data_IF_077413189381
#
_entry.id   IF_077413189381
#
_cell.length_a   1.000
_cell.length_b   1.000
_cell.length_c   1.000
_cell.angle_alpha   90.00
_cell.angle_beta   90.00
_cell.angle_gamma   90.00
#
_symmetry.space_group_name_H-M   'P 1'
#
loop_
_entity.id
_entity.type
_entity.pdbx_description
1 polymer ?
#
# COMPACT_ATOMS: atom_id res chain seq x y z
N UNK A 1 16.00 -32.60 -8.84
CA UNK A 1 14.42 -31.84 -9.50
C UNK A 1 14.40 -31.53 -8.15
N UNK A 2 13.75 -30.54 -8.48
CA UNK A 2 13.21 -29.34 -7.32
C UNK A 2 11.72 -29.91 -7.05
N UNK A 3 11.42 -29.74 -5.47
CA UNK A 3 9.97 -29.89 -5.14
C UNK A 3 9.17 -29.11 -6.18
N UNK A 4 9.72 -27.61 -5.98
CA UNK A 4 8.51 -26.90 -6.83
C UNK A 4 8.17 -26.73 -8.55
N UNK A 5 9.16 -27.28 -8.90
CA UNK A 5 8.75 -28.12 -10.52
C UNK A 5 7.03 -28.78 -10.49
N UNK A 6 6.59 -29.58 -9.30
CA UNK A 6 5.61 -30.10 -8.96
C UNK A 6 4.56 -29.35 -9.05
N UNK A 7 4.66 -28.08 -9.15
CA UNK A 7 3.51 -27.08 -9.12
C UNK A 7 3.07 -27.40 -10.69
N UNK A 8 3.48 -27.04 -11.52
CA UNK A 8 3.06 -27.88 -12.90
C UNK A 8 2.21 -28.75 -13.33
N UNK A 9 2.08 -30.00 -12.49
CA UNK A 9 0.83 -30.98 -12.56
C UNK A 9 -0.09 -30.37 -12.47
N UNK A 10 -0.16 -29.30 -12.08
CA UNK A 10 -2.01 -28.72 -11.10
C UNK A 10 -2.20 -27.46 -11.54
N UNK A 11 -1.49 -26.93 -13.18
CA UNK A 11 -1.36 -25.57 -13.88
C UNK A 11 -2.62 -25.29 -14.54
N UNK A 12 -3.78 -26.71 -15.00
CA UNK A 12 -4.92 -26.55 -15.66
C UNK A 12 -5.80 -26.21 -14.73
N UNK A 13 -5.72 -27.04 -13.18
CA UNK A 13 -6.65 -26.60 -12.21
C UNK A 13 -6.39 -24.92 -11.34
N UNK A 14 -5.21 -24.52 -11.50
CA UNK A 14 -5.14 -23.35 -11.00
C UNK A 14 -5.47 -22.42 -12.16
N UNK A 15 -5.44 -22.37 -13.76
CA UNK A 15 -6.27 -21.48 -14.21
C UNK A 15 -7.68 -21.47 -14.22
N UNK A 16 -8.01 -22.46 -14.18
CA UNK A 16 -9.78 -22.94 -13.60
C UNK A 16 -10.29 -22.00 -12.62
N UNK A 17 -9.43 -22.42 -11.30
CA UNK A 17 -9.34 -22.28 -10.05
C UNK A 17 -9.69 -20.60 -10.13
N UNK A 18 -8.74 -19.80 -10.54
CA UNK A 18 -8.36 -18.51 -10.85
C UNK A 18 -9.30 -17.92 -11.83
N UNK A 19 -10.16 -18.68 -12.61
CA UNK A 19 -11.04 -18.00 -13.35
C UNK A 19 -12.41 -17.89 -12.23
N UNK A 20 -12.57 -18.66 -11.33
CA UNK A 20 -13.92 -18.72 -10.74
C UNK A 20 -13.75 -17.75 -9.43
N UNK A 21 -12.45 -17.29 -9.21
CA UNK A 21 -12.54 -15.97 -7.99
C UNK A 21 -12.21 -14.65 -8.95
N UNK A 22 -11.66 -14.82 -10.07
CA UNK A 22 -11.60 -13.43 -10.82
C UNK A 22 -13.26 -13.16 -11.01
N UNK A 23 -13.90 -14.06 -11.29
CA UNK A 23 -15.37 -13.81 -11.54
C UNK A 23 -16.23 -13.38 -10.31
N UNK A 24 -15.88 -13.10 -9.26
CA UNK A 24 -16.22 -12.97 -7.90
C UNK A 24 -16.13 -11.12 -8.00
N UNK A 25 -16.71 -10.00 -8.05
CA UNK A 25 -16.25 -8.78 -8.00
C UNK A 25 -16.23 -7.97 -6.35
N UNK A 26 -14.68 -9.07 -5.51
CA UNK A 26 -14.73 -8.69 -4.39
C UNK A 26 -14.27 -7.68 -4.00
N UNK A 27 -14.75 -6.06 -4.66
CA UNK A 27 -14.97 -5.03 -3.70
C UNK A 27 -15.36 -4.96 -2.89
N UNK A 28 -14.44 -4.34 -1.41
CA UNK A 28 -14.79 -4.30 0.03
C UNK A 28 -16.35 -3.30 -0.19
N UNK A 29 -16.71 -3.78 0.47
CA UNK A 29 -18.29 -2.58 0.54
C UNK A 29 -18.79 -2.63 1.75
N UNK A 30 -19.63 -1.92 2.31
CA UNK A 30 -20.26 -1.85 3.79
C UNK A 30 -20.79 -3.26 4.33
N UNK A 31 -20.78 -2.88 5.33
CA UNK A 31 -21.37 -4.34 6.21
C UNK A 31 -22.50 -4.61 6.19
N UNK A 32 -22.36 -6.10 5.54
CA UNK A 32 -24.10 -6.11 5.44
C UNK A 32 -24.14 -7.70 6.64
N UNK A 33 -25.19 -7.73 7.12
CA UNK A 33 -25.53 -8.71 8.43
C UNK A 33 -23.85 -9.29 8.93
N UNK A 34 -23.90 -10.30 8.83
CA UNK A 34 -22.68 -11.57 9.20
C UNK A 34 -21.40 -10.81 8.19
N UNK A 35 -21.36 -10.31 7.16
CA UNK A 35 -20.31 -9.96 6.37
C UNK A 35 -19.63 -8.53 6.60
N UNK A 36 -18.66 -8.32 6.73
CA UNK A 36 -17.98 -7.42 7.17
C UNK A 36 -17.82 -5.92 6.33
N UNK A 37 -17.19 -6.91 5.07
CA UNK A 37 -16.64 -6.42 3.74
C UNK A 37 -17.30 -6.49 2.62
N UNK A 38 -19.23 -7.01 3.19
CA UNK A 38 -20.28 -7.06 2.14
C UNK A 38 -20.08 -8.48 1.13
N UNK A 39 -21.33 -8.35 0.48
CA UNK A 39 -21.48 -9.85 0.20
C UNK A 39 -20.36 -10.71 -0.83
N UNK A 40 -19.53 -9.54 -1.90
CA UNK A 40 -18.70 -10.01 -2.63
C UNK A 40 -17.32 -11.22 -1.48
N UNK A 41 -17.07 -9.93 -0.91
CA UNK A 41 -15.94 -10.29 -0.39
C UNK A 41 -16.17 -12.02 0.46
N UNK A 42 -17.74 -11.86 0.99
CA UNK A 42 -17.42 -12.88 1.95
C UNK A 42 -18.15 -14.27 0.85
N UNK A 43 -18.55 -13.94 -0.26
CA UNK A 43 -18.84 -15.30 -1.52
C UNK A 43 -17.50 -15.44 -1.79
N UNK A 44 -16.80 -14.75 -2.32
CA UNK A 44 -15.19 -15.05 -2.38
C UNK A 44 -14.37 -15.94 -1.55
N UNK A 45 -14.79 -15.71 0.13
CA UNK A 45 -13.99 -16.81 1.02
C UNK A 45 -14.95 -17.76 0.77
N UNK A 46 -15.94 -17.74 0.67
CA UNK A 46 -16.55 -19.35 0.47
C UNK A 46 -16.16 -19.76 -0.50
N UNK A 47 -16.27 -19.28 -1.77
CA UNK A 47 -15.42 -19.93 -2.94
C UNK A 47 -14.00 -20.63 -2.88
N UNK A 48 -13.24 -19.88 -1.81
CA UNK A 48 -11.70 -20.56 -1.64
C UNK A 48 -11.62 -21.93 -0.56
N UNK A 49 -12.53 -21.76 0.47
CA UNK A 49 -13.17 -22.64 1.26
C UNK A 49 -13.39 -23.87 1.23
N UNK A 50 -14.42 -23.47 0.09
CA UNK A 50 -15.13 -24.95 -0.72
C UNK A 50 -13.69 -25.51 -1.77
N UNK A 51 -13.12 -24.51 -2.78
CA UNK A 51 -11.81 -25.11 -3.17
C UNK A 51 -10.94 -25.36 -2.64
N UNK A 52 -10.66 -25.40 -1.47
CA UNK A 52 -10.03 -26.12 -0.54
C UNK A 52 -10.40 -27.53 0.44
N UNK A 53 -11.79 -27.59 0.98
CA UNK A 53 -12.35 -28.63 1.17
C UNK A 53 -12.15 -29.61 -0.22
N UNK A 54 -12.57 -29.46 -1.30
CA UNK A 54 -12.29 -30.41 -2.49
C UNK A 54 -11.48 -30.89 -2.94
N UNK A 55 -10.19 -30.48 -2.30
CA UNK A 55 -8.86 -30.83 -2.18
C UNK A 55 -8.50 -31.71 -0.76
N UNK A 56 -9.53 -31.83 -0.54
CA UNK A 56 -9.15 -32.66 0.82
C UNK A 56 -8.32 -31.77 2.14
N UNK A 57 -7.86 -30.98 1.62
CA UNK A 57 -7.48 -29.81 2.99
C UNK A 57 -8.43 -29.32 4.11
N UNK A 58 -8.27 -29.14 5.28
CA UNK A 58 -8.06 -28.58 6.55
C UNK A 58 -8.36 -27.24 5.69
N UNK A 59 -10.23 -26.14 5.75
CA UNK A 59 -10.27 -24.81 5.91
C UNK A 59 -11.60 -24.44 6.58
N UNK A 60 -11.14 -23.57 7.17
CA UNK A 60 -11.98 -22.26 8.10
C UNK A 60 -11.99 -21.25 7.51
N UNK A 61 -13.65 -20.39 7.32
CA UNK A 61 -13.59 -19.74 7.17
C UNK A 61 -13.95 -19.00 8.93
N UNK A 62 -13.14 -17.25 9.01
CA UNK A 62 -13.12 -16.83 10.16
C UNK A 62 -14.14 -15.58 10.21
N UNK A 63 -15.00 -15.74 10.47
CA UNK A 63 -16.12 -14.99 10.46
C UNK A 63 -16.13 -13.71 9.94
N UNK A 64 -16.08 -14.08 8.36
CA UNK A 64 -16.21 -13.65 6.82
C UNK A 64 -14.27 -12.27 6.64
N UNK A 65 -14.10 -12.14 7.91
CA UNK A 65 -12.83 -11.53 7.44
C UNK A 65 -11.76 -11.93 6.69
N UNK A 66 -11.34 -13.83 7.29
CA UNK A 66 -10.47 -14.08 6.27
C UNK A 66 -10.88 -15.50 6.08
N UNK A 67 -10.40 -16.14 5.52
CA UNK A 67 -10.18 -17.70 5.62
C UNK A 67 -8.77 -18.35 5.81
N UNK A 68 -8.89 -19.82 6.43
CA UNK A 68 -7.59 -19.92 5.98
C UNK A 68 -7.85 -21.73 5.31
N UNK A 69 -6.71 -22.10 4.80
CA UNK A 69 -6.49 -23.81 4.68
C UNK A 69 -5.05 -24.12 4.67
N UNK A 70 -5.27 -25.26 5.71
CA UNK A 70 -4.02 -25.97 6.20
C UNK A 70 -3.27 -27.30 5.93
N UNK A 71 -2.17 -27.64 6.09
CA UNK A 71 -1.63 -28.84 6.03
C UNK A 71 -0.24 -28.90 7.11
N UNK A 72 0.16 -30.15 7.33
CA UNK A 72 1.13 -30.51 8.16
C UNK A 72 0.30 -30.31 9.61
N UNK A 73 1.48 -31.20 10.39
CA UNK A 73 0.93 -31.55 11.58
C UNK A 73 2.45 -31.05 12.93
N UNK A 74 2.31 -30.40 14.31
CA UNK A 74 3.42 -29.94 14.46
C UNK A 74 3.19 -28.92 15.62
N UNK A 75 3.69 -27.86 16.37
CA UNK A 75 3.23 -27.31 16.92
C UNK A 75 3.66 -25.90 16.48
N UNK A 76 4.65 -25.45 15.52
CA UNK A 76 4.85 -24.43 14.59
C UNK A 76 3.94 -24.07 13.67
N UNK A 77 3.89 -22.87 12.98
CA UNK A 77 2.99 -22.64 12.45
C UNK A 77 3.94 -21.14 11.34
N UNK A 78 3.75 -21.89 10.16
CA UNK A 78 4.30 -21.15 8.97
C UNK A 78 2.93 -20.93 8.24
N UNK A 79 3.13 -19.66 7.94
CA UNK A 79 1.87 -19.10 6.57
C UNK A 79 2.41 -18.46 5.50
N UNK A 80 1.39 -18.31 4.27
CA UNK A 80 1.69 -17.67 3.21
C UNK A 80 0.49 -16.62 3.40
N UNK A 81 0.50 -15.34 3.51
CA UNK A 81 -1.09 -15.06 3.30
C UNK A 81 -1.27 -14.12 1.77
N UNK A 82 -2.23 -13.95 1.43
CA UNK A 82 -2.37 -13.39 0.35
C UNK A 82 -4.36 -12.61 0.51
N UNK A 83 -4.75 -12.14 -0.69
CA UNK A 83 -5.64 -11.11 -0.83
C UNK A 83 -7.08 -11.71 -1.70
N UNK A 84 -8.55 -11.70 -1.04
CA UNK A 84 -9.18 -11.88 -2.07
C UNK A 84 -9.85 -10.56 -2.52
N UNK A 85 -9.77 -10.04 -1.98
CA UNK A 85 -10.65 -8.38 -2.33
C UNK A 85 -9.57 -7.53 -3.22
N UNK A 86 -10.58 -6.85 -3.93
CA UNK A 86 -9.50 -5.90 -5.10
C UNK A 86 -9.75 -4.62 -5.13
N UNK A 87 -9.13 -3.83 -5.64
CA UNK A 87 -9.67 -2.57 -5.69
C UNK A 87 -10.96 -2.10 -7.10
N UNK A 88 -11.70 -1.10 -6.94
CA UNK A 88 -13.34 -0.78 -8.01
C UNK A 88 -12.31 -1.17 -9.65
N UNK A 89 -12.86 -1.47 -10.92
CA UNK A 89 -12.55 -1.90 -11.90
C UNK A 89 -12.28 -0.70 -12.48
N UNK A 90 -12.70 0.08 -12.48
CA UNK A 90 -13.20 1.42 -13.27
C UNK A 90 -13.78 1.56 -14.57
N UNK A 91 -13.40 2.31 -15.46
CA UNK A 91 -13.62 2.48 -17.03
C UNK A 91 -12.79 2.20 -17.85
N UNK A 92 -12.92 2.06 -18.59
CA UNK A 92 -11.92 1.20 -19.87
C UNK A 92 -11.38 0.12 -20.18
N UNK A 93 -11.65 -0.98 -19.73
CA UNK A 93 -11.62 -2.27 -20.06
C UNK A 93 -11.91 -2.74 -21.54
N UNK A 94 -11.07 -3.27 -22.04
CA UNK A 94 -10.98 -4.06 -23.77
C UNK A 94 -12.43 -5.20 -23.15
N UNK A 95 -12.01 -5.82 -22.20
CA UNK A 95 -12.87 -6.66 -21.61
C UNK A 95 -13.62 -6.62 -20.35
N UNK A 96 -14.47 -7.65 -20.39
CA UNK A 96 -15.39 -7.72 -18.79
C UNK A 96 -13.88 -7.58 -17.67
N UNK A 97 -13.56 -7.13 -16.69
CA UNK A 97 -13.02 -7.25 -15.42
C UNK A 97 -12.76 -8.35 -15.42
N UNK A 98 -14.36 -8.83 -14.67
CA UNK A 98 -14.30 -10.11 -13.94
C UNK A 98 -14.68 -11.39 -14.71
N UNK A 99 -14.14 -11.05 -16.11
CA UNK A 99 -13.97 -12.57 -16.56
C UNK A 99 -12.86 -12.68 -17.43
N UNK A 100 -11.99 -13.48 -16.62
CA UNK A 100 -10.55 -14.14 -17.04
C UNK A 100 -10.67 -14.43 -18.60
N UNK A 101 -10.05 -13.67 -18.79
CA UNK A 101 -9.80 -13.99 -20.51
C UNK A 101 -8.17 -14.39 -20.87
N UNK A 102 -7.67 -15.59 -21.35
CA UNK A 102 -6.58 -15.97 -21.85
C UNK A 102 -6.23 -15.81 -23.36
N UNK A 103 -5.14 -15.13 -23.44
CA UNK A 103 -4.26 -14.53 -25.15
C UNK A 103 -3.45 -14.73 -24.55
N UNK A 104 -2.58 -15.86 -25.83
CA UNK A 104 -1.48 -16.45 -25.82
C UNK A 104 -1.27 -16.62 -24.53
N UNK A 105 0.15 -16.21 -24.50
CA UNK A 105 0.57 -16.18 -22.58
C UNK A 105 0.18 -15.12 -21.57
N UNK A 106 -1.01 -14.61 -21.82
CA UNK A 106 -1.39 -13.62 -21.09
C UNK A 106 -2.86 -13.90 -20.29
N UNK A 107 -2.96 -13.68 -19.09
CA UNK A 107 -4.38 -13.84 -18.37
C UNK A 107 -4.88 -11.80 -18.19
N UNK A 108 -6.27 -11.93 -18.96
CA UNK A 108 -6.21 -10.55 -18.37
C UNK A 108 -8.10 -10.49 -17.41
N UNK A 109 -7.79 -9.95 -16.47
CA UNK A 109 -9.11 -9.32 -15.42
C UNK A 109 -8.76 -9.05 -13.95
N UNK A 110 -9.45 -8.34 -13.51
CA UNK A 110 -9.47 -7.78 -12.24
C UNK A 110 -8.99 -9.00 -11.24
N UNK A 111 -7.60 -8.54 -10.32
CA UNK A 111 -7.69 -9.48 -9.60
C UNK A 111 -6.48 -10.49 -9.89
N UNK A 112 -6.28 -10.45 -10.85
CA UNK A 112 -5.44 -11.86 -11.83
C UNK A 112 -3.95 -11.80 -11.23
N UNK A 113 -3.20 -10.99 -11.23
CA UNK A 113 -2.10 -10.54 -10.57
C UNK A 113 -2.31 -9.53 -9.20
N UNK A 114 -2.73 -9.08 -8.95
CA UNK A 114 -3.35 -8.76 -7.56
C UNK A 114 -4.57 -9.19 -6.70
N UNK A 115 -4.46 -9.87 -5.60
CA UNK A 115 -3.75 -11.08 -5.36
C UNK A 115 -4.49 -11.87 -5.51
N UNK A 116 -5.19 -12.36 -6.16
CA UNK A 116 -6.27 -13.77 -6.50
C UNK A 116 -5.33 -14.90 -7.32
N UNK A 117 -4.73 -14.75 -7.94
CA UNK A 117 -3.82 -15.54 -8.36
C UNK A 117 -2.69 -16.03 -7.88
N UNK A 118 -1.86 -15.17 -7.42
CA UNK A 118 -1.12 -15.76 -6.30
C UNK A 118 -1.81 -16.56 -5.21
N UNK A 119 -2.95 -16.46 -4.62
CA UNK A 119 -3.63 -16.78 -3.26
C UNK A 119 -4.26 -18.30 -3.94
N UNK A 120 -4.08 -18.65 -5.32
CA UNK A 120 -4.68 -19.23 -5.52
C UNK A 120 -3.55 -20.96 -6.13
N UNK A 121 -2.18 -19.99 -6.78
CA UNK A 121 -0.98 -20.37 -6.21
C UNK A 121 -0.95 -21.27 -5.32
N UNK A 122 -0.95 -20.45 -3.77
CA UNK A 122 -0.75 -20.60 -2.78
C UNK A 122 -1.42 -21.94 -2.27
N UNK A 123 -2.84 -21.85 -2.31
CA UNK A 123 -3.41 -22.81 -2.36
C UNK A 123 -3.37 -24.16 -2.91
N UNK A 124 -3.20 -24.08 -4.37
CA UNK A 124 -2.42 -25.36 -4.79
C UNK A 124 -1.19 -25.97 -4.53
N UNK A 125 -0.16 -25.01 -3.77
CA UNK A 125 1.21 -25.39 -3.38
C UNK A 125 1.05 -25.96 -2.11
N UNK A 126 -0.44 -26.02 -1.19
CA UNK A 126 -0.42 -26.81 0.19
C UNK A 126 -1.34 -28.14 -1.11
N UNK A 127 -2.04 -28.02 -1.32
CA UNK A 127 -2.31 -29.29 -1.97
C UNK A 127 -1.76 -29.97 -2.43
N UNK A 128 -0.49 -29.48 -3.64
CA UNK A 128 0.95 -30.37 -4.01
C UNK A 128 1.67 -31.08 -2.70
N UNK A 129 1.51 -30.68 -1.22
CA UNK A 129 2.34 -30.41 -0.84
C UNK A 129 1.27 -31.84 0.16
N UNK A 130 0.60 -31.56 0.22
CA UNK A 130 -0.45 -32.42 0.87
C UNK A 130 -0.99 -33.93 -0.21
N UNK A 131 -1.02 -34.05 -1.43
CA UNK A 131 -1.07 -34.99 -2.20
C UNK A 131 0.71 -35.76 -2.44
N UNK A 132 1.92 -35.38 -2.20
CA UNK A 132 2.90 -35.77 -2.18
C UNK A 132 3.73 -36.44 -0.51
N UNK A 133 2.33 -36.10 0.44
CA UNK A 133 2.63 -36.88 1.24
C UNK A 133 3.67 -35.84 1.98
N UNK A 134 4.09 -34.54 2.26
CA UNK A 134 5.20 -34.13 2.64
C UNK A 134 5.07 -34.17 4.17
N UNK A 135 5.73 -34.20 5.03
CA UNK A 135 5.54 -34.55 6.48
C UNK A 135 6.44 -33.50 7.04
N UNK A 136 6.28 -32.41 7.59
CA UNK A 136 7.28 -31.49 8.51
C UNK A 136 6.98 -31.12 10.05
N UNK A 137 7.75 -30.22 10.56
CA UNK A 137 7.74 -30.39 11.61
C UNK A 137 7.03 -29.01 12.46
N UNK A 138 6.11 -28.71 11.13
CA UNK A 138 4.68 -27.55 11.43
C UNK A 138 3.64 -28.01 10.52
N UNK A 139 2.68 -26.49 11.10
CA UNK A 139 1.61 -26.68 10.33
C UNK A 139 1.45 -25.21 9.56
N UNK A 140 1.21 -25.62 8.23
CA UNK A 140 1.67 -24.65 7.04
C UNK A 140 0.34 -24.46 6.13
N UNK A 141 -0.29 -23.07 6.88
CA UNK A 141 -1.27 -22.25 6.23
C UNK A 141 -1.26 -21.47 5.04
N UNK A 142 -2.21 -21.38 4.37
CA UNK A 142 -2.45 -20.13 3.55
C UNK A 142 -3.72 -19.39 3.78
N UNK A 143 -3.26 -17.89 4.01
CA UNK A 143 -4.55 -16.84 4.59
C UNK A 143 -4.44 -16.18 3.21
N UNK A 144 -6.45 -16.35 3.40
CA UNK A 144 -6.92 -15.67 2.92
C UNK A 144 -7.59 -14.44 3.04
N UNK A 145 -7.11 -13.53 2.50
CA UNK A 145 -8.02 -12.09 3.73
C UNK A 145 -8.77 -11.75 2.40
N UNK A 146 -9.53 -10.09 2.95
CA UNK A 146 -10.58 -9.48 2.26
C UNK A 146 -10.88 -8.36 3.08
N UNK A 147 -9.83 -7.47 3.07
CA UNK A 147 -9.41 -5.81 2.89
C UNK A 147 -7.99 -5.78 3.06
N UNK A 148 -7.13 -6.01 2.21
CA UNK A 148 -6.01 -5.97 2.32
C UNK A 148 -5.76 -4.50 1.53
N UNK A 149 -6.59 -4.16 0.75
CA UNK A 149 -6.65 -2.97 -0.18
C UNK A 149 -7.10 -1.30 0.48
N UNK A 150 -8.13 -1.80 1.86
CA UNK A 150 -8.60 -0.66 2.50
C UNK A 150 -8.06 -0.91 3.84
N UNK A 151 -6.64 -1.26 4.18
CA UNK A 151 -5.87 -0.88 5.30
C UNK A 151 -5.99 -2.09 6.04
N UNK A 152 -5.90 -3.76 5.13
CA UNK A 152 -5.75 -4.77 6.80
C UNK A 152 -6.52 -4.34 8.21
N UNK A 153 -7.71 -4.53 7.63
CA UNK A 153 -8.50 -4.48 9.04
C UNK A 153 -8.94 -5.85 9.41
N UNK A 154 -8.78 -7.00 9.14
CA UNK A 154 -9.17 -8.00 8.25
C UNK A 154 -8.44 -9.05 9.60
N UNK A 155 -6.73 -8.60 9.20
CA UNK A 155 -5.94 -9.54 10.31
C UNK A 155 -5.53 -9.40 11.16
N UNK A 156 -6.12 -8.08 11.86
CA UNK A 156 -6.52 -7.96 13.49
C UNK A 156 -7.62 -9.01 14.04
N UNK A 157 -8.70 -9.13 13.23
CA UNK A 157 -10.08 -9.93 13.77
C UNK A 157 -9.60 -10.98 13.78
N UNK A 158 -9.11 -11.74 12.53
CA UNK A 158 -8.61 -12.83 12.53
C UNK A 158 -7.96 -13.78 13.59
N UNK A 159 -6.38 -12.67 13.79
CA UNK A 159 -5.80 -13.07 15.11
C UNK A 159 -6.15 -13.17 16.02
N UNK A 160 -7.37 -12.84 16.51
CA UNK A 160 -8.11 -12.51 17.87
C UNK A 160 -8.17 -14.29 18.37
N UNK A 161 -8.45 -14.95 17.04
CA UNK A 161 -9.07 -16.35 17.23
C UNK A 161 -7.96 -17.26 16.62
N UNK A 162 -7.22 -16.81 16.42
CA UNK A 162 -6.05 -17.97 15.70
C UNK A 162 -4.89 -17.62 15.96
N UNK A 163 -4.29 -18.79 15.36
CA UNK A 163 -2.57 -18.53 16.23
C UNK A 163 -1.97 -18.02 15.29
N UNK A 164 -1.22 -16.72 15.85
CA UNK A 164 0.61 -16.08 15.25
C UNK A 164 1.16 -17.24 14.56
N UNK A 165 1.98 -16.99 13.31
CA UNK A 165 2.60 -17.59 12.81
C UNK A 165 4.00 -17.41 13.76
N UNK A 166 5.12 -18.49 13.46
CA UNK A 166 6.25 -18.46 13.46
C UNK A 166 7.14 -17.74 12.12
N UNK A 167 6.50 -18.13 11.02
CA UNK A 167 6.94 -17.25 9.90
C UNK A 167 6.16 -17.55 9.00
N UNK A 168 6.91 -16.33 8.02
CA UNK A 168 5.66 -16.82 7.03
C UNK A 168 6.05 -15.53 5.41
N UNK A 169 5.55 -15.40 4.49
CA UNK A 169 5.54 -14.80 3.65
C UNK A 169 4.33 -14.04 2.75
N UNK A 170 4.00 -13.20 1.93
CA UNK A 170 2.61 -12.55 1.49
C UNK A 170 3.34 -12.22 -0.01
N UNK A 171 2.65 -13.01 -0.76
CA UNK A 171 3.17 -13.19 -2.88
C UNK A 171 2.32 -11.94 -3.13
N UNK A 172 3.14 -10.48 -2.79
CA UNK A 172 2.00 -9.31 -2.78
C UNK A 172 3.24 -8.13 -3.17
N UNK A 173 4.65 -8.15 -3.46
CA UNK A 173 5.38 -7.47 -3.54
C UNK A 173 6.38 -7.80 -5.54
N UNK A 174 7.27 -7.23 -5.38
CA UNK A 174 8.23 -7.92 -6.46
C UNK A 174 9.06 -9.06 -6.16
N UNK A 175 9.65 -10.06 -6.64
CA UNK A 175 10.86 -10.50 -6.00
C UNK A 175 11.93 -9.82 -6.27
N UNK A 176 12.65 -9.95 -5.26
CA UNK A 176 13.37 -10.60 -3.74
C UNK A 176 12.59 -10.66 -2.73
N UNK A 177 13.29 -10.38 -1.67
CA UNK A 177 12.36 -10.11 0.08
C UNK A 177 12.55 -8.73 0.37
N UNK A 178 11.38 -8.77 0.60
CA UNK A 178 11.15 -6.93 1.24
C UNK A 178 11.06 -7.87 2.49
N UNK A 179 12.07 -7.19 3.34
CA UNK A 179 12.64 -7.75 4.83
C UNK A 179 12.55 -6.37 5.85
N UNK A 180 11.80 -5.23 5.00
CA UNK A 180 11.88 -4.35 5.86
C UNK A 180 10.97 -3.43 5.32
N UNK A 181 9.52 -3.17 5.76
CA UNK A 181 8.26 -2.07 5.27
C UNK A 181 8.93 -0.85 6.05
N UNK A 182 8.50 0.42 5.68
CA UNK A 182 8.72 1.70 6.53
C UNK A 182 7.60 2.06 7.80
N UNK A 183 7.05 2.00 8.55
CA UNK A 183 5.95 3.17 9.29
C UNK A 183 5.22 3.55 8.59
N UNK A 184 4.15 3.74 8.25
CA UNK A 184 3.16 4.74 7.90
C UNK A 184 2.27 5.64 9.03
N UNK A 185 2.07 6.72 8.76
CA UNK A 185 1.94 7.18 10.07
C UNK A 185 0.76 8.69 8.98
N UNK A 186 -0.20 8.73 8.93
CA UNK A 186 -0.93 9.56 8.46
C UNK A 186 -1.59 10.90 9.72
N UNK A 187 -1.68 11.93 9.26
CA UNK A 187 -2.16 12.96 10.40
C UNK A 187 -2.70 14.22 10.08
N UNK A 188 -3.52 15.08 10.09
CA UNK A 188 -4.34 15.69 10.05
C UNK A 188 -4.28 17.51 10.97
N UNK A 189 -3.95 18.14 10.52
CA UNK A 189 -4.24 19.97 10.70
C UNK A 189 -5.32 20.58 10.41
N UNK A 190 -5.76 21.05 11.52
CA UNK A 190 -7.06 21.46 11.24
C UNK A 190 -7.88 23.15 12.00
N UNK A 191 -8.44 23.68 11.63
CA UNK A 191 -9.03 24.60 12.70
C UNK A 191 -9.71 25.71 11.68
N UNK A 192 -10.31 27.14 12.43
CA UNK A 192 -11.11 27.90 11.50
C UNK A 192 -9.91 28.57 9.84
N UNK A 193 -10.28 28.95 9.40
CA UNK A 193 -10.24 30.06 8.19
C UNK A 193 -9.83 31.06 9.17
N UNK A 194 -8.87 31.70 9.91
CA UNK A 194 -8.43 32.73 10.12
C UNK A 194 -7.28 34.31 8.92
N UNK A 195 -7.15 33.26 7.80
CA UNK A 195 -6.34 33.96 6.57
C UNK A 195 -7.72 35.55 6.58
N UNK A 196 -6.98 36.67 6.23
CA UNK A 196 -8.08 37.72 5.89
C UNK A 196 -7.94 38.02 4.14
N UNK A 197 -6.67 36.99 3.29
CA UNK A 197 -6.72 36.91 2.19
C UNK A 197 -7.17 35.46 1.38
N UNK A 198 -7.02 34.49 2.16
CA UNK A 198 -7.53 33.08 1.16
C UNK A 198 -8.97 32.87 1.40
N UNK A 199 -9.73 33.01 0.80
CA UNK A 199 -10.92 32.57 0.45
C UNK A 199 -11.36 30.88 0.33
N UNK A 200 -10.73 30.27 -0.74
CA UNK A 200 -10.84 28.81 -0.91
C UNK A 200 -9.31 28.42 -1.36
N UNK A 201 -8.67 27.35 -0.60
CA UNK A 201 -7.82 26.88 -1.11
C UNK A 201 -8.18 25.19 -1.06
N UNK A 202 -7.63 24.52 -2.44
CA UNK A 202 -7.77 22.94 -2.82
C UNK A 202 -6.81 22.56 -3.42
N UNK A 203 -6.11 21.21 -2.88
CA UNK A 203 -5.19 20.65 -3.32
C UNK A 203 -4.78 18.88 -2.94
N UNK A 204 -4.88 18.30 -3.68
CA UNK A 204 -4.81 16.63 -3.91
C UNK A 204 -6.20 16.13 -3.43
N UNK A 205 -6.06 14.50 -4.04
CA UNK A 205 -7.24 13.39 -4.22
C UNK A 205 -7.21 12.60 -3.12
N UNK A 206 -6.15 11.86 -2.53
CA UNK A 206 -5.80 10.93 -1.82
C UNK A 206 -4.02 11.72 -0.44
N UNK A 207 -4.02 10.93 0.18
CA UNK A 207 -2.89 11.56 1.00
C UNK A 207 -1.43 10.93 0.53
N UNK A 208 -1.47 9.84 0.31
CA UNK A 208 -0.37 8.92 -0.17
C UNK A 208 -0.13 9.34 -2.12
N UNK A 209 -0.57 10.79 -2.66
CA UNK A 209 0.32 10.77 -3.50
C UNK A 209 0.46 12.58 -3.47
N UNK A 210 1.76 13.09 -4.33
CA UNK A 210 2.28 14.15 -4.36
C UNK A 210 1.16 14.81 -5.19
N UNK A 211 0.45 15.81 -4.89
CA UNK A 211 -0.76 16.60 -5.65
C UNK A 211 0.12 17.68 -6.62
N UNK A 212 0.16 17.32 -8.11
CA UNK A 212 0.33 17.74 -9.03
C UNK A 212 -0.59 19.37 -9.41
N UNK A 213 -1.40 19.56 -8.61
CA UNK A 213 -2.47 20.91 -8.92
C UNK A 213 -2.88 20.85 -7.74
N UNK A 214 -3.02 22.48 -7.10
CA UNK A 214 -3.44 23.45 -6.37
C UNK A 214 -3.88 24.04 -6.84
N UNK A 215 -5.20 24.85 -6.37
CA UNK A 215 -6.31 26.17 -6.65
C UNK A 215 -6.28 27.04 -5.64
N UNK A 216 -5.87 28.35 -5.76
CA UNK A 216 -6.32 28.71 -4.54
C UNK A 216 -7.38 30.23 -5.19
N UNK A 217 -8.25 30.79 -4.23
CA UNK A 217 -9.20 32.27 -4.66
C UNK A 217 -8.69 33.11 -3.54
N UNK A 218 -8.09 34.09 -3.68
CA UNK A 218 -7.56 35.06 -2.88
C UNK A 218 -8.82 36.20 -3.19
N UNK A 219 -8.90 37.01 -1.83
CA UNK A 219 -9.41 38.61 -1.69
C UNK A 219 -8.28 39.62 -1.92
N UNK A 220 -7.90 39.98 -2.68
CA UNK A 220 -6.36 40.91 -2.39
C UNK A 220 -6.57 42.22 -3.53
N UNK A 221 -5.44 43.12 -3.48
CA UNK A 221 -5.50 44.66 -4.30
C UNK A 221 -4.71 44.12 -5.44
N UNK A 222 -5.02 45.11 -6.66
CA UNK A 222 -3.89 45.05 -7.82
C UNK A 222 -2.78 44.69 -7.77
N UNK A 223 -2.18 45.60 -6.63
CA UNK A 223 -0.96 45.73 -6.47
C UNK A 223 -0.57 44.42 -5.61
N UNK A 224 -1.16 44.00 -4.81
CA UNK A 224 -1.04 42.53 -4.61
C UNK A 224 -1.16 41.39 -5.93
N UNK A 225 -2.16 41.46 -6.29
CA UNK A 225 -1.80 40.66 -7.77
C UNK A 225 -0.40 40.67 -8.98
N UNK A 226 -0.12 42.02 -8.66
CA UNK A 226 1.48 42.37 -9.20
C UNK A 226 1.99 41.67 -8.81
N UNK A 227 2.87 41.69 -7.42
CA UNK A 227 3.20 40.66 -6.57
C UNK A 227 3.44 39.74 -6.56
N UNK A 228 2.72 38.90 -6.67
CA UNK A 228 2.07 37.85 -7.22
C UNK A 228 2.66 37.17 -8.52
N UNK A 229 2.04 37.90 -9.85
CA UNK A 229 2.71 37.73 -11.09
C UNK A 229 4.14 37.69 -10.83
N UNK A 230 4.82 38.52 -10.21
CA UNK A 230 6.16 39.15 -10.30
C UNK A 230 6.80 38.07 -9.25
N UNK A 231 6.34 37.56 -8.58
CA UNK A 231 6.91 36.28 -7.48
C UNK A 231 6.88 34.77 -8.29
N UNK A 232 6.01 34.50 -9.09
CA UNK A 232 5.36 33.47 -9.72
C UNK A 232 6.53 33.27 -11.38
N UNK A 233 6.91 34.46 -11.75
CA UNK A 233 8.12 34.57 -12.67
C UNK A 233 8.97 33.97 -12.27
N UNK A 234 9.90 33.96 -11.19
CA UNK A 234 10.85 33.50 -10.52
C UNK A 234 10.74 32.02 -10.04
N UNK A 235 9.42 31.47 -10.10
CA UNK A 235 9.21 30.44 -9.67
C UNK A 235 10.17 29.35 -10.66
N UNK A 236 10.28 28.09 -9.96
CA UNK A 236 10.65 26.60 -10.67
C UNK A 236 9.02 26.17 -11.31
N UNK A 237 8.43 26.54 -10.60
CA UNK A 237 7.01 25.84 -11.20
C UNK A 237 5.63 27.00 -11.87
N UNK A 238 5.35 26.40 -12.33
CA UNK A 238 4.27 27.16 -13.40
C UNK A 238 2.83 27.34 -12.26
N UNK A 239 2.74 29.04 -12.41
CA UNK A 239 1.34 29.30 -12.00
C UNK A 239 0.69 30.07 -12.85
N UNK A 240 -1.22 29.76 -13.23
CA UNK A 240 -1.81 30.35 -13.80
C UNK A 240 -2.39 31.53 -12.71
N UNK A 241 -2.59 32.84 -12.80
CA UNK A 241 -2.94 33.86 -12.05
C UNK A 241 -3.96 34.85 -12.77
N UNK A 242 -5.20 34.66 -12.58
CA UNK A 242 -6.32 35.03 -13.46
C UNK A 242 -6.94 36.40 -12.19
N UNK A 243 -6.64 37.18 -12.92
CA UNK A 243 -7.67 38.61 -11.73
C UNK A 243 -8.83 38.52 -11.85
N UNK A 244 -9.52 38.97 -10.74
CA UNK A 244 -10.91 38.89 -10.28
C UNK A 244 -11.85 40.49 -10.07
N UNK A 245 -12.86 40.50 -10.03
CA UNK A 245 -13.31 41.75 -9.04
C UNK A 245 -12.70 41.93 -7.68
N UNK A 246 -12.52 41.09 -7.03
CA UNK A 246 -12.28 41.18 -5.41
C UNK A 246 -10.35 40.79 -5.11
N UNK A 247 -9.98 40.28 -6.39
CA UNK A 247 -8.56 39.74 -6.58
C UNK A 247 -8.30 38.90 -7.50
N UNK A 248 -7.83 37.26 -6.80
CA UNK A 248 -7.12 36.65 -8.13
C UNK A 248 -7.63 35.39 -7.79
N UNK A 249 -7.78 34.13 -8.31
CA UNK A 249 -7.62 32.52 -8.33
C UNK A 249 -6.37 32.28 -9.35
N UNK A 250 -5.05 31.86 -8.20
CA UNK A 250 -4.26 31.00 -8.99
C UNK A 250 -4.55 29.80 -8.72
N UNK A 251 -3.69 28.78 -10.03
CA UNK A 251 -3.59 27.39 -10.65
C UNK A 251 -2.02 27.14 -10.23
N UNK A 252 -1.44 26.03 -8.98
CA UNK A 252 -0.46 25.85 -9.24
C UNK A 252 -0.54 24.39 -10.13
N UNK A 253 0.68 24.60 -10.53
CA UNK A 253 1.53 22.96 -11.56
C UNK A 253 2.10 22.39 -11.43
N UNK A 254 2.23 21.14 -10.22
CA UNK A 254 3.11 20.29 -9.85
C UNK A 254 3.38 18.98 -10.81
N UNK A 255 4.04 17.89 -10.08
CA UNK A 255 3.97 17.19 -10.72
C UNK A 255 3.72 15.30 -9.56
N UNK A 256 2.99 14.94 -9.84
CA UNK A 256 2.76 13.64 -9.34
C UNK A 256 3.17 12.91 -9.27
N UNK A 257 3.60 11.72 -7.95
CA UNK A 257 4.51 10.81 -7.24
C UNK A 257 3.78 10.58 -6.09
N UNK A 258 4.13 9.10 -6.30
CA UNK A 258 3.81 8.38 -4.92
C UNK A 258 4.56 9.24 -3.67
N UNK A 259 3.85 9.30 -2.74
CA UNK A 259 4.31 9.93 -1.14
C UNK A 259 5.81 8.55 -0.82
N UNK A 260 5.87 7.79 -0.98
CA UNK A 260 6.88 6.75 -0.27
C UNK A 260 8.28 7.27 -1.06
N UNK A 261 8.19 7.99 -2.58
CA UNK A 261 8.93 8.84 -3.31
C UNK A 261 9.10 10.14 -3.77
N UNK A 262 8.42 11.05 -2.70
CA UNK A 262 8.05 12.27 -2.88
C UNK A 262 8.89 13.18 -3.66
N UNK A 263 10.34 13.26 -3.40
CA UNK A 263 11.30 14.16 -4.49
C UNK A 263 11.49 13.64 -6.11
N UNK A 264 10.20 12.66 -6.53
CA UNK A 264 10.13 12.28 -7.91
C UNK A 264 9.08 12.89 -8.06
N UNK A 265 8.18 14.04 -7.53
CA UNK A 265 7.22 14.82 -7.47
C UNK A 265 7.23 15.97 -7.11
N UNK A 266 6.68 17.19 -7.54
CA UNK A 266 6.44 18.85 -7.24
C UNK A 266 5.50 19.00 -6.74
N UNK A 267 5.19 19.20 -5.48
CA UNK A 267 4.36 19.11 -4.63
C UNK A 267 3.51 21.09 -4.82
N UNK A 268 2.25 20.84 -5.58
CA UNK A 268 1.30 21.90 -6.16
C UNK A 268 1.15 22.81 -5.28
N UNK A 269 0.30 21.98 -3.73
CA UNK A 269 0.26 22.99 -2.53
C UNK A 269 1.20 23.40 -1.61
N UNK A 270 2.39 22.95 -1.71
CA UNK A 270 3.58 23.59 -1.10
C UNK A 270 4.21 24.84 -1.95
N UNK A 271 4.59 24.73 -2.86
CA UNK A 271 4.92 25.76 -3.83
C UNK A 271 3.76 27.06 -3.84
N UNK A 272 2.53 26.36 -4.08
CA UNK A 272 1.81 27.82 -3.95
C UNK A 272 1.39 28.57 -2.40
N UNK A 273 1.52 27.70 -1.28
CA UNK A 273 1.89 28.17 0.14
C UNK A 273 3.17 29.61 -0.12
N UNK A 274 4.01 28.88 -0.59
CA UNK A 274 5.23 29.50 -0.23
C UNK A 274 5.33 30.66 -1.24
N UNK A 275 4.83 30.88 -2.66
CA UNK A 275 4.45 31.63 -3.51
C UNK A 275 3.69 32.84 -2.57
N UNK A 276 2.49 32.57 -1.74
CA UNK A 276 1.91 33.01 -1.05
C UNK A 276 2.91 33.85 -0.29
N UNK A 277 3.01 33.51 0.82
CA UNK A 277 4.19 33.99 1.40
C UNK A 277 5.29 35.04 1.27
N UNK A 278 5.72 34.42 -0.08
CA UNK A 278 6.08 36.04 -0.47
C UNK A 278 5.88 37.25 -0.30
N UNK A 279 4.51 37.34 -0.83
CA UNK A 279 3.78 38.41 -1.06
C UNK A 279 3.28 38.93 0.33
N UNK A 280 2.35 37.73 1.12
CA UNK A 280 1.55 38.27 2.38
C UNK A 280 2.15 37.98 3.78
N UNK A 281 1.95 38.64 4.81
CA UNK A 281 2.14 38.63 5.95
C UNK A 281 1.97 37.48 6.47
N UNK A 282 2.67 36.62 7.85
CA UNK A 282 2.21 36.20 8.75
C UNK A 282 0.19 36.09 9.28
N UNK A 283 0.09 37.37 9.57
CA UNK A 283 -1.30 38.13 10.11
C UNK A 283 -2.14 37.90 9.12
N UNK A 284 -1.72 38.06 7.48
CA UNK A 284 -2.72 38.33 6.92
C UNK A 284 -2.73 36.54 6.00
N UNK A 285 -2.15 35.59 6.15
CA UNK A 285 -2.69 34.58 6.05
C UNK A 285 -2.87 33.74 7.14
N UNK A 286 -2.52 33.79 8.00
CA UNK A 286 -3.30 33.60 9.35
C UNK A 286 -2.39 32.33 9.48
N UNK A 287 -2.14 31.38 11.22
CA UNK A 287 -1.79 30.34 11.74
C UNK A 287 -1.96 29.49 10.53
N UNK A 288 -2.64 29.00 9.93
CA UNK A 288 -3.17 27.68 9.21
C UNK A 288 -1.89 27.71 7.80
N UNK A 289 -1.67 28.85 6.96
CA UNK A 289 -0.99 28.75 6.17
C UNK A 289 0.14 29.12 6.38
N UNK A 290 0.30 29.66 7.64
CA UNK A 290 1.92 30.01 7.97
C UNK A 290 2.35 28.81 8.55
N UNK A 291 1.35 27.64 9.30
CA UNK A 291 1.86 26.40 9.92
C UNK A 291 2.77 25.40 8.37
N UNK A 292 1.75 25.50 7.16
CA UNK A 292 2.50 24.98 5.83
C UNK A 292 3.86 25.50 5.51
N UNK A 293 3.66 27.32 5.43
CA UNK A 293 4.96 27.83 5.40
C UNK A 293 6.42 27.55 6.21
N UNK A 294 5.91 27.44 7.48
CA UNK A 294 7.17 27.42 8.32
C UNK A 294 7.75 26.32 8.71
N UNK A 295 6.63 25.02 8.89
CA UNK A 295 6.45 23.72 9.57
C UNK A 295 6.91 22.33 8.41
N UNK A 296 6.13 22.63 7.59
CA UNK A 296 5.83 21.67 6.43
C UNK A 296 6.92 22.31 5.18
N UNK A 297 7.02 23.69 4.59
CA UNK A 297 7.78 23.92 3.58
C UNK A 297 7.56 23.15 1.88
N UNK A 298 8.83 23.10 1.36
CA UNK A 298 9.15 22.44 0.22
C UNK A 298 9.83 21.03 0.81
N UNK A 299 10.41 20.90 1.89
CA UNK A 299 11.06 19.48 2.30
C UNK A 299 10.41 18.35 2.48
N UNK A 300 10.77 17.63 1.94
CA UNK A 300 10.27 16.33 1.59
C UNK A 300 10.66 14.99 2.46
N UNK A 301 11.40 15.30 3.52
CA UNK A 301 12.15 14.92 4.56
C UNK A 301 11.55 14.52 6.04
N UNK A 302 10.58 15.71 6.63
CA UNK A 302 10.15 16.21 7.55
C UNK A 302 11.27 16.94 8.14
N UNK A 303 12.47 17.55 7.49
CA UNK A 303 13.29 18.41 8.48
C UNK A 303 13.07 19.57 8.77
N UNK A 304 12.21 20.31 8.52
CA UNK A 304 11.68 21.75 8.69
C UNK A 304 10.72 21.71 9.50
N UNK A 305 9.83 20.67 9.86
CA UNK A 305 9.29 20.11 11.16
C UNK A 305 9.84 19.84 12.13
N UNK A 306 11.19 19.29 12.10
CA UNK A 306 12.03 18.63 13.06
C UNK A 306 11.91 17.12 13.43
N UNK A 307 11.28 16.17 12.28
CA UNK A 307 10.90 15.06 12.65
C UNK A 307 11.81 13.89 11.77
N UNK A 308 12.83 14.64 10.59
CA UNK A 308 13.85 14.32 9.80
C UNK A 308 14.97 13.23 10.33
N UNK A 309 14.66 12.16 10.13
CA UNK A 309 15.41 10.97 10.52
C UNK A 309 15.77 9.74 9.42
N UNK A 310 16.38 8.56 9.87
CA UNK A 310 16.85 7.99 8.77
C UNK A 310 17.39 6.58 9.86
N UNK A 311 17.35 5.36 9.15
CA UNK A 311 18.35 3.93 9.34
C UNK A 311 19.27 3.48 8.52
N UNK A 312 19.73 2.70 8.80
CA UNK A 312 20.47 1.37 7.54
C UNK A 312 19.49 0.13 7.20
N UNK A 313 18.11 0.41 7.37
CA UNK A 313 17.52 -1.14 6.27
C UNK A 313 16.97 -0.35 5.78
N UNK A 314 15.97 0.53 6.20
CA UNK A 314 14.91 1.06 5.57
C UNK A 314 14.93 2.94 4.91
N UNK A 315 16.54 3.35 5.22
CA UNK A 315 16.69 4.85 4.54
C UNK A 315 15.98 6.20 5.70
N UNK A 316 15.94 6.63 4.29
CA UNK A 316 15.44 8.37 5.22
C UNK A 316 13.67 8.20 5.40
N UNK A 317 13.33 9.46 6.53
CA UNK A 317 11.97 9.96 6.18
C UNK A 317 11.41 10.09 5.10
N UNK A 318 10.32 9.86 4.54
CA UNK A 318 9.81 10.77 3.60
C UNK A 318 8.19 11.58 4.05
N UNK A 319 8.00 12.76 3.74
CA UNK A 319 7.02 13.32 4.25
C UNK A 319 6.40 14.19 3.18
N UNK A 320 4.82 14.34 2.97
CA UNK A 320 4.45 14.37 2.11
C UNK A 320 2.85 15.21 2.29
N UNK A 321 3.23 16.59 1.86
CA UNK A 321 1.72 17.40 2.17
C UNK A 321 0.52 16.72 0.95
N UNK A 322 -0.05 15.69 1.56
CA UNK A 322 -1.42 15.07 0.58
C UNK A 322 -2.82 15.57 0.12
N UNK A 323 -2.68 16.35 1.29
CA UNK A 323 -4.07 17.16 1.09
C UNK A 323 -4.23 18.26 1.43
N UNK A 324 -5.29 19.22 0.73
CA UNK A 324 -5.29 20.68 1.64
C UNK A 324 -6.55 21.13 0.95
N UNK A 325 -7.57 21.03 2.40
CA UNK A 325 -9.08 22.05 1.88
C UNK A 325 -9.21 23.06 2.58
N UNK A 326 -9.40 24.10 2.08
CA UNK A 326 -9.99 25.67 3.15
C UNK A 326 -10.98 26.01 2.33
N UNK A 327 -11.86 26.48 3.00
CA UNK A 327 -13.34 27.50 3.11
C UNK A 327 -13.47 28.81 3.47
N UNK A 328 -14.12 29.36 3.38
CA UNK A 328 -14.36 30.83 4.13
C UNK A 328 -14.41 30.71 5.82
N UNK A 329 -14.79 28.94 6.11
CA UNK A 329 -15.06 29.13 7.75
C UNK A 329 -13.98 28.05 8.10
N UNK A 330 -13.72 27.01 7.22
CA UNK A 330 -12.73 26.19 7.75
C UNK A 330 -11.28 26.00 7.12
N UNK A 331 -10.66 25.01 8.04
CA UNK A 331 -9.40 24.63 7.29
C UNK A 331 -9.02 23.24 7.41
N UNK A 332 -7.90 22.36 6.83
CA UNK A 332 -7.58 20.93 7.09
C UNK A 332 -6.89 20.95 6.06
N UNK A 333 -5.89 19.95 6.28
CA UNK A 333 -4.68 19.15 5.74
C UNK A 333 -4.71 17.70 5.57
N UNK A 334 -3.91 16.94 5.21
CA UNK A 334 -3.41 15.86 5.52
C UNK A 334 -2.29 15.27 5.14
N UNK A 335 -1.27 15.22 6.04
CA UNK A 335 0.21 14.40 5.75
C UNK A 335 0.25 13.28 5.48
N UNK A 336 0.76 12.13 4.60
CA UNK A 336 1.19 11.05 4.90
C UNK A 336 2.70 10.91 4.93
N UNK A 337 3.52 10.55 6.33
CA UNK A 337 4.62 10.43 6.67
C UNK A 337 5.23 8.60 6.29
N UNK A 338 5.93 8.30 5.91
CA UNK A 338 6.42 7.10 6.06
C UNK A 338 7.71 7.18 6.60
N UNK A 339 7.87 6.36 7.95
CA UNK A 339 9.40 6.63 8.62
C UNK A 339 9.66 5.25 9.14
N UNK A 340 11.35 5.43 9.52
CA UNK A 340 12.20 3.93 9.31
C UNK A 340 11.87 2.82 9.70
N UNK A 341 11.97 1.92 9.94
CA UNK A 341 11.66 0.48 10.67
C UNK A 341 12.05 0.54 11.50
N UNK A 342 13.56 1.27 12.25
CA UNK A 342 14.07 0.73 13.72
C UNK A 342 13.34 2.26 14.68
N UNK A 343 12.45 3.07 14.19
CA UNK A 343 12.12 4.39 14.49
C UNK A 343 10.74 3.77 15.39
N UNK A 344 9.91 5.06 15.76
CA UNK A 344 8.74 4.55 16.73
C UNK A 344 7.87 6.08 16.20
N UNK A 345 6.47 5.52 15.75
CA UNK A 345 5.34 6.66 15.46
C UNK A 345 5.39 7.43 16.54
N UNK A 346 5.17 6.83 17.68
CA UNK A 346 4.66 7.73 18.92
C UNK A 346 5.96 9.03 19.19
N UNK A 347 7.17 8.94 18.51
CA UNK A 347 8.32 9.70 18.94
C UNK A 347 7.95 10.88 17.76
N UNK A 348 7.31 11.13 16.76
CA UNK A 348 7.39 11.45 15.94
C UNK A 348 6.18 12.46 16.03
N UNK A 349 5.10 11.86 16.66
CA UNK A 349 3.81 12.43 17.12
C UNK A 349 3.73 13.03 17.86
N UNK A 350 4.82 13.38 19.42
CA UNK A 350 4.66 14.01 19.96
C UNK A 350 5.44 15.16 19.70
N UNK A 351 6.48 15.12 18.61
CA UNK A 351 7.08 16.31 17.98
C UNK A 351 6.17 17.06 17.27
N UNK A 352 5.26 16.37 16.29
CA UNK A 352 4.03 17.23 15.63
C UNK A 352 2.98 17.96 16.42
N UNK A 353 2.74 16.91 17.47
CA UNK A 353 1.96 17.72 18.31
C UNK A 353 2.27 18.97 19.02
N UNK A 354 3.43 19.28 19.46
CA UNK A 354 4.33 20.32 19.70
C UNK A 354 4.03 21.95 18.87
N UNK A 355 4.71 21.08 17.28
CA UNK A 355 5.43 22.11 16.30
C UNK A 355 3.86 22.55 16.02
N UNK A 356 2.45 21.47 16.05
CA UNK A 356 0.97 22.47 16.06
C UNK A 356 0.20 23.11 17.28
N UNK A 357 0.79 22.96 18.17
CA UNK A 357 0.31 23.57 19.32
C UNK A 357 0.92 24.78 19.29
N UNK A 358 1.96 25.37 18.60
CA UNK A 358 2.92 26.15 18.92
C UNK A 358 2.60 27.17 18.08
N UNK A 359 1.82 26.70 16.75
CA UNK A 359 1.56 27.26 15.62
C UNK A 359 -0.03 27.51 15.83
N UNK A 360 -0.90 27.19 17.22
CA UNK A 360 -2.37 27.57 17.05
C UNK A 360 -2.43 26.44 15.94
N UNK A 361 -2.89 25.76 16.25
CA UNK A 361 -3.68 24.82 15.12
C UNK A 361 -3.28 23.50 15.83
N UNK A 362 -4.62 22.85 15.40
CA UNK A 362 -5.38 21.65 15.98
C UNK A 362 -4.63 20.36 14.88
N UNK A 363 -4.00 19.42 16.04
CA UNK A 363 -3.40 18.31 15.26
C UNK A 363 -4.34 16.82 15.77
N UNK A 364 -4.63 16.24 14.80
CA UNK A 364 -5.63 14.61 14.82
C UNK A 364 -4.39 13.61 14.26
N UNK A 365 -3.81 12.89 14.91
CA UNK A 365 -3.54 11.45 14.26
C UNK A 365 -4.81 10.65 13.65
N UNK A 366 -4.64 10.39 12.91
CA UNK A 366 -5.63 9.42 11.36
C UNK A 366 -4.97 8.32 11.55
N UNK A 367 -3.89 7.96 12.07
CA UNK A 367 -3.35 6.17 11.32
C UNK A 367 -1.55 6.70 12.26
N UNK A 368 -1.12 5.42 12.75
CA UNK A 368 0.14 5.16 12.99
C UNK A 368 0.33 3.26 12.71
N UNK A 369 0.47 3.03 11.38
CA UNK A 369 0.87 1.67 11.61
C UNK A 369 2.16 1.06 11.70
N UNK A 370 2.88 0.46 12.73
CA UNK A 370 4.03 0.38 12.73
C UNK A 370 4.80 -0.79 11.86
N UNK A 371 6.19 -0.24 11.78
CA UNK A 371 6.77 -1.03 10.58
C UNK A 371 7.24 -2.34 10.47
N UNK A 372 7.56 -3.12 9.30
CA UNK A 372 7.95 -4.45 9.43
C UNK A 372 9.31 -4.01 9.61
N UNK A 373 10.49 -4.89 10.78
CA UNK A 373 12.08 -5.54 10.45
C UNK A 373 11.58 -6.51 10.19
N UNK A 374 12.53 -7.65 9.55
CA UNK A 374 13.14 -8.62 10.26
C UNK A 374 14.62 -8.65 9.64
N UNK A 375 15.23 -9.28 10.17
CA UNK A 375 16.58 -9.05 10.45
C UNK A 375 17.49 -9.61 9.16
N UNK A 376 18.60 -9.89 7.74
CA UNK A 376 18.68 -10.11 6.61
C UNK A 376 19.49 -12.14 6.90
N UNK A 377 19.84 -12.09 8.25
CA UNK A 377 20.00 -13.23 8.40
C UNK A 377 19.24 -13.87 8.81
N UNK A 378 18.22 -13.89 9.16
CA UNK A 378 16.55 -14.82 9.71
C UNK A 378 17.42 -15.97 8.82
N UNK A 379 16.25 -17.00 9.46
CA UNK A 379 16.18 -18.42 8.60
C UNK A 379 14.93 -18.10 8.00
N UNK A 380 13.66 -17.40 7.63
CA UNK A 380 12.45 -17.13 6.92
C UNK A 380 13.23 -16.14 5.37
N UNK A 381 14.73 -15.67 6.00
CA UNK A 381 15.10 -14.79 4.71
C UNK A 381 16.17 -16.00 3.94
N UNK A 382 16.49 -16.84 4.75
CA UNK A 382 17.83 -17.80 4.40
C UNK A 382 17.06 -18.69 3.01
N UNK A 383 15.90 -19.29 3.99
CA UNK A 383 14.82 -20.49 3.00
C UNK A 383 14.08 -19.47 1.97
N UNK A 384 14.01 -18.67 1.92
CA UNK A 384 13.23 -17.96 0.86
C UNK A 384 14.56 -17.99 -0.38
N UNK A 385 15.26 -16.93 0.07
CA UNK A 385 16.41 -16.56 -0.26
C UNK A 385 17.15 -18.09 -1.31
N UNK A 386 17.65 -19.08 -0.58
CA UNK A 386 17.73 -20.33 -1.32
C UNK A 386 16.81 -21.17 -2.23
N UNK A 387 15.33 -20.81 -1.74
CA UNK A 387 14.21 -21.29 -2.76
C UNK A 387 14.35 -20.14 -4.16
N UNK A 388 14.23 -19.18 -4.14
CA UNK A 388 14.25 -18.18 -5.18
C UNK A 388 15.39 -18.90 -6.10
N UNK A 389 16.94 -18.95 -5.16
CA UNK A 389 18.26 -19.35 -6.10
C UNK A 389 18.40 -20.75 -6.70
N UNK A 390 17.56 -21.34 -6.33
CA UNK A 390 17.88 -22.80 -6.59
C UNK A 390 16.59 -22.93 -7.83
N UNK A 391 15.46 -22.41 -8.00
CA UNK A 391 14.40 -22.31 -9.02
C UNK A 391 14.95 -21.80 -10.35
N UNK A 392 15.53 -20.16 -10.04
CA UNK A 392 16.01 -18.80 -10.61
C UNK A 392 17.23 -19.41 -11.11
N UNK A 393 18.17 -19.94 -10.56
CA UNK A 393 19.71 -19.92 -10.72
C UNK A 393 20.11 -18.35 -10.48
N UNK A 394 19.58 -17.52 -10.04
CA UNK A 394 19.60 -16.40 -9.77
C UNK A 394 20.09 -15.95 -8.09
N UNK A 395 20.64 -14.62 -7.62
CA UNK A 395 20.91 -14.49 -6.26
C UNK A 395 19.17 -13.75 -6.13
N UNK A 396 18.87 -13.83 -4.83
CA UNK A 396 17.73 -13.17 -4.23
C UNK A 396 18.31 -11.95 -3.65
N UNK A 397 17.52 -11.13 -4.23
CA UNK A 397 17.76 -9.46 -3.84
C UNK A 397 17.24 -8.86 -2.74
N UNK A 398 17.61 -8.28 -1.32
CA UNK A 398 16.79 -8.40 -0.28
C UNK A 398 17.19 -6.53 0.14
N UNK A 399 15.59 -6.42 0.15
CA UNK A 399 15.20 -4.80 -0.10
C UNK A 399 14.26 -4.33 1.04
N UNK A 400 14.22 -3.07 0.65
CA UNK A 400 13.03 -2.76 2.14
C UNK A 400 12.08 -1.38 0.72
N UNK A 401 11.14 -0.96 1.36
CA UNK A 401 10.16 -0.55 0.60
C UNK A 401 9.29 0.17 1.38
N UNK A 402 8.87 1.75 1.22
CA UNK A 402 8.16 2.58 2.17
C UNK A 402 6.51 2.08 1.75
N UNK A 403 6.02 1.07 1.05
CA UNK A 403 4.73 0.61 0.87
C UNK A 403 4.60 -0.51 2.12
N UNK A 404 3.37 -0.87 1.96
CA UNK A 404 3.30 -2.27 3.19
C UNK A 404 2.19 -2.85 2.26
N UNK A 405 2.48 -4.51 3.24
CA UNK A 405 1.38 -5.77 2.98
C UNK A 405 0.91 -6.56 3.93
N UNK A 406 0.30 -7.43 3.98
CA UNK A 406 -0.10 -8.37 4.98
C UNK A 406 1.44 -9.04 5.66
N UNK A 407 2.29 -8.70 5.44
CA UNK A 407 3.96 -9.01 5.99
C UNK A 407 3.88 -8.18 7.05
N UNK A 408 3.11 -6.93 7.21
CA UNK A 408 3.26 -5.68 8.38
C UNK A 408 2.84 -6.19 9.53
N UNK A 409 1.25 -7.48 9.67
CA UNK A 409 0.31 -7.94 10.29
C UNK A 409 0.64 -9.90 11.06
N UNK A 410 2.00 -9.61 10.83
CA UNK A 410 2.53 -10.56 11.17
C UNK A 410 4.05 -10.42 12.64
N UNK A 411 4.15 -9.37 12.64
CA UNK A 411 4.33 -8.67 13.89
C UNK A 411 6.15 -8.74 14.07
N UNK A 412 6.70 -8.95 12.87
CA UNK A 412 7.87 -8.89 12.56
C UNK A 412 8.71 -10.21 12.26
N UNK A 413 7.40 -11.44 11.61
CA UNK A 413 7.60 -12.66 11.70
C UNK A 413 7.53 -12.96 10.36
N UNK A 414 7.54 -11.81 9.29
CA UNK A 414 6.95 -12.47 8.03
C UNK A 414 7.35 -11.16 7.16
N UNK A 415 7.83 -11.62 5.84
CA UNK A 415 8.33 -10.65 4.83
C UNK A 415 7.38 -10.61 3.02
N UNK A 416 7.57 -9.78 2.71
CA UNK A 416 7.36 -9.48 1.24
C UNK A 416 7.81 -10.52 0.23
N UNK A 417 7.59 -11.62 -0.66
CA UNK A 417 8.38 -12.12 -1.52
C UNK A 417 7.63 -12.86 -2.62
N UNK A 418 7.40 -12.15 -3.83
CA UNK A 418 6.84 -12.10 -4.84
C UNK A 418 5.43 -11.53 -4.78
N UNK A 419 4.74 -11.24 -5.99
CA UNK A 419 4.54 -12.44 -7.13
C UNK A 419 5.06 -12.26 -8.63
N UNK A 420 5.58 -10.55 -8.45
CA UNK A 420 5.62 -10.17 -9.78
C UNK A 420 7.76 -9.74 -9.94
N UNK A 421 8.12 -10.08 -10.89
CA UNK A 421 9.53 -9.91 -11.61
C UNK A 421 9.67 -8.61 -11.83
N UNK A 422 11.12 -8.39 -11.20
CA UNK A 422 11.64 -7.00 -11.84
C UNK A 422 11.82 -6.67 -13.09
N UNK A 423 12.16 -7.44 -13.85
CA UNK A 423 12.17 -7.44 -15.20
C UNK A 423 10.80 -7.59 -16.18
N UNK A 424 10.00 -8.10 -16.04
CA UNK A 424 8.65 -7.95 -16.23
C UNK A 424 7.99 -6.40 -16.83
N UNK A 425 6.97 -6.99 -17.76
CA UNK A 425 6.14 -5.57 -17.51
C UNK A 425 5.08 -5.28 -16.46
N UNK A 426 4.95 -3.79 -16.43
CA UNK A 426 3.96 -3.73 -15.31
C UNK A 426 2.55 -4.36 -15.61
N UNK A 427 2.08 -5.02 -14.68
CA UNK A 427 0.73 -6.06 -14.64
C UNK A 427 -0.35 -4.83 -15.05
N UNK A 428 -0.37 -3.73 -14.39
CA UNK A 428 -1.30 -2.63 -14.22
C UNK A 428 -2.21 -3.13 -13.05
N UNK A 429 -1.95 -3.62 -12.19
CA UNK A 429 -2.19 -3.16 -10.94
C UNK A 429 -2.92 -1.99 -10.08
N UNK A 430 -4.18 -2.23 -10.38
CA UNK A 430 -5.12 -1.14 -9.89
C UNK A 430 -5.54 -0.11 -11.18
N UNK A 431 -5.05 -0.79 -12.23
CA UNK A 431 -5.20 -0.11 -13.71
C UNK A 431 -6.06 -0.79 -14.11
N UNK A 432 -6.98 0.09 -15.56
CA UNK A 432 -7.31 -0.86 -16.58
C UNK A 432 -6.84 -2.01 -17.30
N UNK A 433 -7.23 -3.40 -17.73
CA UNK A 433 -6.87 -4.27 -18.03
C UNK A 433 -5.65 -4.60 -17.03
N UNK A 434 -5.86 -5.19 -16.24
CA UNK A 434 -4.81 -5.83 -15.77
C UNK A 434 -4.47 -6.74 -15.90
N UNK A 435 -3.16 -7.52 -15.59
CA UNK A 435 -3.04 -8.69 -16.56
C UNK A 435 -1.64 -9.28 -15.56
N UNK A 436 -1.68 -10.83 -16.10
CA UNK A 436 -0.64 -11.76 -15.68
C UNK A 436 -0.18 -12.31 -16.92
N UNK A 437 1.40 -12.68 -17.07
CA UNK A 437 2.37 -12.96 -18.04
C UNK A 437 2.72 -14.68 -17.65
N UNK A 438 1.74 -15.34 -17.85
CA UNK A 438 1.21 -16.95 -17.62
C UNK A 438 2.90 -17.42 -17.07
N UNK A 439 3.70 -17.04 -18.03
CA UNK A 439 4.81 -17.66 -18.36
C UNK A 439 6.57 -17.03 -16.73
N UNK A 440 5.47 -15.81 -16.52
CA UNK A 440 6.37 -15.34 -15.27
C UNK A 440 5.93 -16.19 -13.91
N UNK A 441 4.46 -16.35 -14.00
CA UNK A 441 3.49 -16.92 -13.06
C UNK A 441 3.98 -18.36 -12.63
N UNK A 442 3.59 -18.94 -14.09
CA UNK A 442 4.53 -20.58 -13.90
C UNK A 442 5.87 -20.46 -12.80
N UNK A 443 6.96 -19.54 -12.93
CA UNK A 443 8.05 -19.39 -12.50
C UNK A 443 7.48 -19.05 -11.08
N UNK A 444 6.69 -17.96 -10.75
CA UNK A 444 6.04 -17.55 -9.14
C UNK A 444 5.81 -18.76 -8.81
N UNK A 445 5.04 -19.74 -9.42
CA UNK A 445 4.20 -20.67 -8.91
C UNK A 445 5.36 -22.23 -8.36
N UNK A 446 6.61 -22.32 -9.37
CA UNK A 446 8.13 -23.07 -8.56
C UNK A 446 8.52 -22.47 -7.74
N UNK A 447 8.44 -21.49 -7.60
CA UNK A 447 9.26 -20.45 -6.27
C UNK A 447 8.15 -20.94 -5.19
N UNK A 448 7.20 -20.36 -5.13
CA UNK A 448 6.11 -20.25 -4.05
C UNK A 448 5.89 -22.14 -3.48
N UNK A 449 5.80 -22.85 -4.04
CA UNK A 449 6.07 -24.04 -3.85
C UNK A 449 7.42 -24.81 -3.25
N UNK A 450 8.61 -23.97 -3.62
CA UNK A 450 9.33 -24.70 -3.12
C UNK A 450 9.94 -23.90 -2.26
N UNK A 451 9.21 -22.72 -1.97
CA UNK A 451 9.17 -22.24 -0.29
C UNK A 451 8.31 -22.75 0.69
N UNK A 452 7.37 -23.24 0.19
CA UNK A 452 6.42 -23.76 1.09
C UNK A 452 7.03 -25.35 1.55
N UNK A 453 7.18 -25.56 0.49
CA UNK A 453 8.63 -26.93 0.75
C UNK A 453 9.38 -26.45 2.18
N UNK A 454 9.97 -25.95 1.96
CA UNK A 454 10.98 -25.71 2.98
C UNK A 454 10.43 -25.05 3.93
N UNK A 455 9.60 -24.07 4.43
CA UNK A 455 9.21 -23.65 5.83
C UNK A 455 8.87 -24.63 6.11
N UNK A 456 7.79 -25.52 5.32
CA UNK A 456 7.05 -26.94 6.43
C UNK A 456 8.54 -28.01 6.70
N UNK A 457 9.20 -28.27 6.29
CA UNK A 457 10.53 -29.27 6.35
C UNK A 457 11.60 -28.21 7.19
N UNK A 458 11.75 -27.14 7.16
CA UNK A 458 12.83 -26.57 8.15
C UNK A 458 12.68 -27.26 9.79
N UNK A 459 13.87 -27.05 10.21
CA UNK A 459 13.76 -28.05 11.51
C UNK A 459 13.90 -26.27 12.64
#
# INVERSE_FOLDING_TARGET
>A
MLFGEKILDYWDDILRDLGKVVAIPSVVGPAEGDYPYGKECARAIDTVVELAQSYGLQAKNVGYHAAHAEYGEGEGNAVVMAHLDVVPAGEGWDTDPYTMVIDDNFAYGRGVADNKGPAIVALHCLRALKDAGVKGNRKLRVIFGSAEEVGMTDMPHYFQSEQHPDMGFTPDASYGICHCEKGLLDFSVHGKNDSSVVRRFVSGTVPNAVPFKAECTLACSPEEVEKLQAAAEKSEVTFDITATEEGCTIVSHGQAAHASTPWNGVNAASHLVDLLAQVFTQEQLGAFFWFIHEKIGLATDGSQIGVQMSDEPSGPLTFNLGLVNVDEAQCSLTVDIRYPATKKGADIVAVLQEQAASCGVEFTLLSDAEPLYLPKESQLVTLLSGAYRDVTGEECDIFSMGGGTYARQRFGKGVAFGASFPDQADSRAHQTNEFLDLRRFKLHAEICLEAMYRMLTAE
#
